data_IF_416877797870
#
_entry.id   IF_416877797870
#
_cell.length_a   1.000
_cell.length_b   1.000
_cell.length_c   1.000
_cell.angle_alpha   90.00
_cell.angle_beta   90.00
_cell.angle_gamma   90.00
#
_symmetry.space_group_name_H-M   'P 1'
#
loop_
_entity.id
_entity.type
_entity.pdbx_description
1 polymer ?
#
# COMPACT_ATOMS: atom_id res chain seq x y z
N UNK A 1 59.09 18.79 11.75
CA UNK A 1 57.86 19.14 11.23
C UNK A 1 56.45 17.95 11.11
N UNK A 2 55.68 18.39 11.81
CA UNK A 2 54.47 17.36 12.12
C UNK A 2 53.60 17.94 11.43
N UNK A 3 52.87 17.17 10.99
CA UNK A 3 51.32 17.20 10.33
C UNK A 3 50.35 17.21 10.91
N UNK A 4 49.42 17.59 11.28
CA UNK A 4 48.15 17.87 11.91
C UNK A 4 47.32 16.88 11.29
N UNK A 5 46.81 15.96 12.36
CA UNK A 5 45.33 15.35 12.09
C UNK A 5 44.21 16.20 11.81
N UNK A 6 43.15 16.51 11.44
CA UNK A 6 42.36 16.43 11.36
C UNK A 6 40.73 15.91 11.53
N UNK A 7 40.17 15.79 12.57
CA UNK A 7 38.94 15.01 12.83
C UNK A 7 38.15 15.64 12.50
N UNK A 8 38.10 14.92 11.49
CA UNK A 8 36.27 15.08 10.78
C UNK A 8 35.04 14.27 11.84
N UNK A 9 34.18 14.98 12.88
CA UNK A 9 33.19 14.84 13.39
C UNK A 9 32.07 14.88 12.61
N UNK A 10 31.87 13.50 12.34
CA UNK A 10 30.71 13.18 11.88
C UNK A 10 29.05 13.20 12.89
N UNK A 11 28.78 13.88 12.40
CA UNK A 11 27.87 14.46 12.95
C UNK A 11 26.33 13.08 12.59
N UNK A 12 26.43 12.35 13.30
CA UNK A 12 24.93 11.54 13.11
C UNK A 12 23.36 12.17 13.43
N UNK A 13 22.73 11.92 12.44
CA UNK A 13 21.24 12.49 12.54
C UNK A 13 20.66 11.18 13.08
N UNK A 14 20.05 11.37 14.25
CA UNK A 14 19.46 10.31 14.92
C UNK A 14 18.35 11.16 14.53
N UNK A 15 16.93 10.40 13.45
CA UNK A 15 15.89 10.49 13.82
C UNK A 15 15.22 9.86 14.67
N UNK A 16 14.87 10.54 15.75
CA UNK A 16 13.67 10.25 16.43
C UNK A 16 12.66 9.94 16.22
N UNK A 17 11.88 9.05 16.08
CA UNK A 17 10.36 8.62 15.32
C UNK A 17 9.64 8.80 16.78
N UNK A 18 9.16 10.25 16.52
CA UNK A 18 8.58 10.26 17.84
C UNK A 18 6.91 10.08 17.86
N UNK A 19 6.87 8.52 18.34
CA UNK A 19 5.04 8.17 18.59
C UNK A 19 4.40 8.99 19.33
N UNK A 20 3.43 10.14 18.58
CA UNK A 20 2.67 10.64 19.21
C UNK A 20 1.62 10.15 19.33
N UNK A 21 1.23 9.92 20.58
CA UNK A 21 0.00 8.75 21.03
C UNK A 21 -0.48 10.20 21.74
N UNK A 22 -1.81 10.55 21.16
CA UNK A 22 -2.30 11.77 21.94
C UNK A 22 -3.24 10.79 22.50
N UNK A 23 -3.54 10.37 24.24
CA UNK A 23 -4.19 10.12 24.49
C UNK A 23 -6.04 10.84 24.48
N UNK A 24 -6.50 10.88 23.62
CA UNK A 24 -8.41 11.57 23.62
C UNK A 24 -8.18 10.92 24.75
N UNK A 25 -9.08 12.02 25.82
CA UNK A 25 -9.70 11.62 27.25
C UNK A 25 -11.31 11.56 26.47
N UNK A 26 -12.00 9.92 27.28
CA UNK A 26 -13.25 9.95 26.42
C UNK A 26 -14.15 10.83 27.45
N UNK A 27 -14.20 12.31 26.84
CA UNK A 27 -15.73 12.99 27.11
C UNK A 27 -16.69 12.16 26.95
N UNK A 28 -17.79 11.27 27.56
CA UNK A 28 -19.14 11.08 27.32
C UNK A 28 -20.30 12.29 26.75
N UNK A 29 -20.37 12.62 25.35
CA UNK A 29 -21.51 13.26 25.26
C UNK A 29 -22.52 12.63 24.44
N UNK A 30 -23.64 12.93 25.08
CA UNK A 30 -24.89 12.57 24.90
C UNK A 30 -25.32 12.98 23.11
N UNK A 31 -24.93 12.21 22.52
CA UNK A 31 -24.76 12.69 20.99
C UNK A 31 -26.16 12.09 20.29
N UNK A 32 -27.32 12.37 19.87
CA UNK A 32 -28.64 12.27 19.30
C UNK A 32 -28.57 11.15 18.68
N UNK A 33 -29.14 9.69 18.32
CA UNK A 33 -28.93 8.53 17.76
C UNK A 33 -28.82 8.92 16.04
N UNK A 34 -29.65 9.65 15.73
CA UNK A 34 -29.62 10.00 14.27
C UNK A 34 -28.54 10.32 13.23
N UNK A 35 -27.96 10.84 13.92
CA UNK A 35 -26.47 11.80 13.12
C UNK A 35 -25.53 10.91 12.98
N UNK A 36 -25.67 9.59 13.28
CA UNK A 36 -24.19 8.67 12.38
C UNK A 36 -25.14 7.70 11.70
N UNK A 37 -26.49 7.39 11.15
CA UNK A 37 -26.80 6.40 10.35
C UNK A 37 -26.11 6.63 9.17
N UNK A 38 -25.67 7.23 8.22
CA UNK A 38 -24.84 7.51 7.08
C UNK A 38 -23.65 7.17 7.15
N UNK A 39 -22.79 6.98 7.99
CA UNK A 39 -21.22 6.80 8.40
C UNK A 39 -21.84 5.60 9.26
N UNK A 40 -22.51 4.79 9.54
CA UNK A 40 -22.71 3.42 9.66
C UNK A 40 -23.17 2.73 8.89
N UNK A 41 -24.10 2.71 7.51
CA UNK A 41 -24.31 2.08 6.66
C UNK A 41 -23.19 1.99 6.17
N UNK A 42 -22.32 2.71 5.47
CA UNK A 42 -20.77 2.95 4.93
C UNK A 42 -19.94 1.96 5.58
N UNK A 43 -20.24 1.77 6.71
CA UNK A 43 -19.29 0.98 7.72
C UNK A 43 -19.65 -0.55 7.56
N UNK A 44 -21.04 -0.91 7.31
CA UNK A 44 -21.64 -2.19 7.32
C UNK A 44 -22.03 -2.57 6.28
N UNK A 45 -21.00 -2.62 5.20
CA UNK A 45 -21.49 -3.19 3.96
C UNK A 45 -20.18 -4.36 3.13
N UNK A 46 -20.69 -4.84 2.73
CA UNK A 46 -19.89 -6.04 1.60
C UNK A 46 -19.97 -4.61 0.11
N UNK A 47 -18.75 -4.57 -0.32
CA UNK A 47 -18.84 -4.22 -1.66
C UNK A 47 -18.08 -5.07 -2.95
N UNK A 48 -18.00 -4.64 -4.04
CA UNK A 48 -17.09 -5.24 -5.05
C UNK A 48 -16.76 -3.81 -5.92
N UNK A 49 -15.67 -3.79 -6.54
CA UNK A 49 -15.32 -2.85 -6.93
C UNK A 49 -14.13 -2.88 -8.12
N UNK A 50 -14.05 -2.03 -9.43
CA UNK A 50 -13.44 -1.87 -10.54
C UNK A 50 -12.76 -0.90 -10.88
N UNK A 51 -11.69 -0.52 -11.58
CA UNK A 51 -10.95 0.62 -11.92
C UNK A 51 -9.68 0.02 -12.43
N UNK A 52 -8.92 0.79 -11.90
CA UNK A 52 -7.84 0.87 -12.92
C UNK A 52 -6.46 1.53 -11.80
N UNK A 53 -5.04 0.84 -11.67
CA UNK A 53 -4.34 1.13 -10.50
C UNK A 53 -2.99 1.59 -11.64
N UNK A 54 -1.95 2.68 -11.86
CA UNK A 54 -0.88 2.90 -12.70
C UNK A 54 -0.25 2.64 -11.51
N UNK A 55 1.01 1.54 -12.10
CA UNK A 55 2.27 0.99 -11.61
C UNK A 55 3.32 2.13 -11.50
N UNK A 56 3.92 2.51 -10.78
CA UNK A 56 5.90 2.97 -11.04
C UNK A 56 6.40 2.63 -10.42
N UNK A 57 7.33 1.91 -10.89
CA UNK A 57 8.48 0.65 -10.78
C UNK A 57 9.67 1.74 -10.85
N UNK A 58 10.54 1.41 -9.78
CA UNK A 58 12.05 1.81 -9.93
C UNK A 58 13.27 1.21 -9.66
N UNK A 59 14.13 1.04 -10.05
CA UNK A 59 15.24 0.13 -9.80
C UNK A 59 16.53 0.77 -9.44
N UNK A 60 17.74 1.00 -8.46
CA UNK A 60 19.09 1.34 -8.42
C UNK A 60 19.83 0.61 -9.08
N UNK A 61 20.18 0.32 -10.07
CA UNK A 61 21.01 -0.30 -10.80
C UNK A 61 22.91 0.16 -10.95
N UNK A 62 22.77 0.97 -10.09
CA UNK A 62 24.07 2.15 -10.09
C UNK A 62 24.50 3.55 -10.20
N UNK A 63 25.93 3.79 -10.23
CA UNK A 63 25.48 5.45 -10.01
C UNK A 63 24.87 5.93 -11.55
N UNK A 64 24.16 6.92 -11.50
CA UNK A 64 23.22 7.74 -12.26
C UNK A 64 22.53 6.32 -13.50
N UNK A 65 22.09 5.23 -12.99
CA UNK A 65 21.57 4.11 -13.79
C UNK A 65 20.19 3.98 -12.75
N UNK A 66 19.41 3.69 -13.73
CA UNK A 66 17.67 2.73 -13.07
C UNK A 66 17.10 2.24 -14.17
N UNK A 67 16.32 1.03 -13.83
CA UNK A 67 15.31 0.72 -14.49
C UNK A 67 13.99 1.38 -13.97
N UNK A 68 12.92 1.05 -15.05
CA UNK A 68 11.81 1.35 -14.57
C UNK A 68 10.79 0.84 -15.09
N UNK A 69 9.68 0.73 -14.65
CA UNK A 69 8.19 0.11 -14.92
C UNK A 69 7.04 0.96 -14.75
N UNK A 70 6.44 1.47 -15.80
CA UNK A 70 5.35 1.93 -16.20
C UNK A 70 3.90 1.40 -16.84
N UNK A 71 3.33 1.80 -16.18
CA UNK A 71 1.85 1.40 -16.99
C UNK A 71 0.44 1.23 -15.81
N UNK A 72 -0.65 1.46 -16.81
CA UNK A 72 -1.97 1.04 -16.45
C UNK A 72 -2.52 -0.23 -16.47
N UNK A 73 -2.96 -0.70 -14.69
CA UNK A 73 -3.07 -2.08 -15.05
C UNK A 73 -5.19 -2.44 -14.56
N UNK A 74 -5.80 -2.66 -15.12
CA UNK A 74 -7.34 -3.34 -14.93
C UNK A 74 -7.26 -3.80 -13.31
N UNK A 75 -7.70 -2.70 -12.14
CA UNK A 75 -7.86 -3.58 -10.76
C UNK A 75 -9.62 -4.10 -10.59
N UNK A 76 -9.33 -4.94 -9.57
CA UNK A 76 -10.52 -5.36 -9.33
C UNK A 76 -10.97 -5.16 -7.61
N UNK A 77 -11.55 -5.46 -6.61
CA UNK A 77 -11.48 -5.16 -5.32
C UNK A 77 -12.99 -5.99 -4.70
N UNK A 78 -12.71 -6.68 -3.49
CA UNK A 78 -14.06 -7.62 -3.34
C UNK A 78 -13.53 -6.97 -1.29
N UNK A 79 -14.94 -6.50 -1.06
CA UNK A 79 -14.25 -6.56 0.46
C UNK A 79 -15.34 -6.14 1.44
N UNK A 80 -15.45 -5.94 2.82
CA UNK A 80 -16.25 -6.08 3.69
C UNK A 80 -16.11 -5.50 5.04
N UNK A 81 -16.87 -4.22 5.71
CA UNK A 81 -16.30 -3.53 6.68
C UNK A 81 -17.35 -3.96 8.03
N UNK A 82 -17.31 -3.51 8.79
CA UNK A 82 -18.71 -3.58 10.08
C UNK A 82 -18.05 -2.68 11.31
N UNK A 83 -18.82 -1.69 11.62
CA UNK A 83 -18.91 -1.09 12.78
C UNK A 83 -20.33 -1.10 13.92
N UNK A 84 -19.46 -1.87 14.95
CA UNK A 84 -20.92 -2.40 15.85
C UNK A 84 -20.31 -2.18 17.29
N UNK A 85 -21.16 -2.60 18.47
CA UNK A 85 -20.85 -3.07 19.38
C UNK A 85 -20.40 -4.35 19.98
N UNK A 86 -19.53 -4.89 20.09
CA UNK A 86 -18.81 -6.28 20.69
C UNK A 86 -18.52 -6.28 21.76
N UNK A 87 -18.50 -6.99 22.45
CA UNK A 87 -17.85 -7.52 23.83
C UNK A 87 -18.01 -6.00 24.85
N UNK A 88 -19.00 -5.19 25.06
CA UNK A 88 -19.13 -4.22 25.68
C UNK A 88 -18.56 -2.92 25.09
N UNK A 89 -17.97 -2.45 23.93
CA UNK A 89 -17.24 -2.05 23.42
C UNK A 89 -17.90 -1.51 22.46
N UNK A 90 -18.51 -0.03 22.36
CA UNK A 90 -19.19 0.70 21.09
C UNK A 90 -18.29 1.07 19.86
N UNK A 91 -18.84 1.14 18.58
CA UNK A 91 -17.90 1.64 17.54
C UNK A 91 -17.01 1.17 17.22
N UNK A 92 -16.58 -0.89 17.53
CA UNK A 92 -15.86 -1.08 17.00
C UNK A 92 -15.50 -1.18 15.38
N UNK A 93 -14.46 -1.01 15.14
CA UNK A 93 -14.52 -1.10 13.17
C UNK A 93 -13.75 -2.12 12.34
N UNK A 94 -13.97 -2.71 11.99
CA UNK A 94 -12.86 -3.65 11.07
C UNK A 94 -13.39 -3.61 9.98
N UNK A 95 -12.80 -3.88 9.14
CA UNK A 95 -12.56 -4.02 7.86
C UNK A 95 -11.49 -5.13 6.85
N UNK A 96 -11.98 -5.72 6.01
CA UNK A 96 -10.50 -6.47 4.97
C UNK A 96 -11.31 -6.25 3.42
N UNK A 97 -9.92 -6.46 2.84
CA UNK A 97 -10.40 -6.76 1.38
C UNK A 97 -9.55 -7.47 0.59
N UNK A 98 -9.76 -7.52 -0.18
CA UNK A 98 -9.10 -7.81 -0.93
C UNK A 98 -9.13 -7.40 -2.89
N UNK A 99 -7.59 -7.04 -3.16
CA UNK A 99 -7.85 -6.39 -4.52
C UNK A 99 -6.42 -7.15 -5.59
N UNK A 100 -7.04 -7.22 -6.27
CA UNK A 100 -5.69 -7.67 -7.90
C UNK A 100 -6.16 -6.92 -8.89
N UNK A 101 -4.69 -6.46 -9.63
CA UNK A 101 -4.46 -5.84 -10.65
C UNK A 101 -3.58 -6.34 -11.47
N UNK A 102 -4.06 -6.11 -12.51
CA UNK A 102 -3.20 -7.15 -13.71
C UNK A 102 -3.73 -6.44 -15.05
N UNK A 103 -2.16 -6.63 -16.29
CA UNK A 103 -2.15 -5.54 -17.16
C UNK A 103 -0.66 -6.24 -17.93
N UNK A 104 -0.34 -5.33 -18.46
CA UNK A 104 0.85 -4.70 -19.23
C UNK A 104 1.34 -3.54 -18.89
N UNK A 105 2.55 -3.81 -18.48
CA UNK A 105 3.75 -2.04 -18.09
C UNK A 105 4.34 -2.24 -19.13
N UNK A 106 4.84 -0.94 -18.93
CA UNK A 106 6.46 -0.83 -20.28
C UNK A 106 7.53 -0.82 -19.55
N UNK A 107 8.54 -1.57 -19.42
CA UNK A 107 9.97 -1.67 -19.17
C UNK A 107 10.56 -0.33 -19.83
N UNK A 108 11.65 0.25 -19.11
CA UNK A 108 12.14 0.85 -20.20
C UNK A 108 13.91 1.28 -18.94
N UNK A 109 14.87 0.55 -19.59
CA UNK A 109 15.83 0.57 -18.39
C UNK A 109 17.34 0.06 -19.62
N UNK A 110 18.35 -1.05 -18.70
CA UNK A 110 19.44 -1.75 -18.89
C UNK A 110 19.29 -2.96 -19.05
N UNK A 111 19.84 -3.09 -20.75
CA UNK A 111 20.13 -4.91 -20.38
C UNK A 111 21.30 -5.27 -20.16
N UNK A 112 21.61 -5.83 -18.88
CA UNK A 112 22.60 -6.83 -17.78
C UNK A 112 22.73 -7.88 -18.37
N UNK A 113 24.23 -8.26 -18.47
CA UNK A 113 24.59 -9.43 -18.32
C UNK A 113 25.25 -9.95 -17.26
N UNK A 114 25.36 -11.31 -16.76
CA UNK A 114 25.65 -12.12 -15.71
C UNK A 114 26.35 -11.44 -14.49
N UNK A 115 26.90 -10.89 -15.21
CA UNK A 115 28.13 -10.26 -14.09
C UNK A 115 28.04 -8.81 -13.62
N UNK A 116 26.42 -8.14 -13.84
CA UNK A 116 25.99 -6.90 -14.03
C UNK A 116 26.48 -5.41 -14.87
N UNK A 117 27.35 -6.62 -15.85
CA UNK A 117 27.71 -5.01 -17.23
C UNK A 117 26.83 -4.69 -17.92
N UNK A 118 26.59 -3.09 -18.12
CA UNK A 118 25.67 -3.58 -19.45
C UNK A 118 25.73 -3.76 -20.71
N UNK A 119 25.56 -4.20 -21.22
CA UNK A 119 25.10 -4.91 -22.60
C UNK A 119 24.31 -4.18 -23.31
N UNK A 120 23.59 -3.60 -23.09
CA UNK A 120 22.58 -2.47 -24.10
C UNK A 120 21.96 -1.68 -23.13
N UNK A 121 22.36 -0.27 -23.35
CA UNK A 121 21.82 0.96 -22.74
C UNK A 121 19.87 1.33 -23.45
N UNK A 122 18.92 1.96 -22.89
CA UNK A 122 17.74 2.06 -23.15
C UNK A 122 16.58 0.68 -24.18
N UNK A 123 17.25 -0.42 -23.22
CA UNK A 123 16.49 -1.63 -23.71
C UNK A 123 15.46 -1.55 -23.23
N UNK A 124 14.02 -1.90 -24.08
CA UNK A 124 12.58 -1.88 -23.58
C UNK A 124 12.01 -2.98 -24.04
N UNK A 125 11.22 -3.70 -23.00
CA UNK A 125 10.07 -4.60 -22.79
C UNK A 125 9.09 -4.40 -22.39
N UNK A 126 8.04 -5.35 -22.67
CA UNK A 126 6.80 -5.53 -21.80
C UNK A 126 6.79 -6.42 -21.07
N UNK A 127 6.27 -5.88 -19.67
CA UNK A 127 6.10 -6.97 -18.54
C UNK A 127 4.52 -7.46 -18.42
N UNK A 128 4.59 -8.29 -18.03
CA UNK A 128 2.87 -8.74 -17.30
C UNK A 128 3.00 -8.41 -16.07
N UNK A 129 2.38 -7.31 -15.49
CA UNK A 129 2.24 -7.43 -13.76
C UNK A 129 0.67 -7.95 -13.43
N UNK A 130 1.11 -8.62 -12.13
CA UNK A 130 -0.13 -9.07 -11.65
C UNK A 130 0.02 -8.60 -9.93
N UNK A 131 -0.26 -7.92 -9.39
CA UNK A 131 -0.56 -7.38 -8.17
C UNK A 131 -1.63 -7.76 -7.20
N UNK A 132 -1.47 -8.51 -6.34
CA UNK A 132 -2.49 -8.65 -5.19
C UNK A 132 -2.45 -8.34 -4.00
N UNK A 133 -3.39 -7.44 -3.26
CA UNK A 133 -3.50 -7.05 -2.05
C UNK A 133 -4.23 -7.56 -1.03
N UNK A 134 -3.65 -7.80 -0.01
CA UNK A 134 -5.00 -8.22 1.15
C UNK A 134 -4.31 -7.11 2.31
N UNK A 135 -6.16 -6.34 3.01
CA UNK A 135 -5.10 -6.00 3.84
C UNK A 135 -6.87 -5.72 4.80
N UNK A 136 -6.37 -5.97 5.97
CA UNK A 136 -7.20 -5.92 7.24
C UNK A 136 -7.71 -4.85 8.29
N UNK A 137 -7.92 -4.15 8.50
CA UNK A 137 -8.17 -2.94 9.96
C UNK A 137 -8.72 -3.14 10.81
N UNK A 138 -8.49 -2.96 11.88
CA UNK A 138 -9.27 -3.18 12.99
C UNK A 138 -8.99 -1.81 14.07
N UNK A 139 -10.27 -1.23 14.67
CA UNK A 139 -10.06 -0.09 14.85
C UNK A 139 -11.20 0.31 15.89
N UNK A 140 -11.35 1.77 16.62
CA UNK A 140 -12.61 2.17 17.29
C UNK A 140 -12.71 3.38 16.25
N UNK A 141 -14.31 3.35 16.01
CA UNK A 141 -14.60 5.18 15.84
C UNK A 141 -15.31 5.92 17.05
N UNK A 142 -14.70 6.83 16.88
CA UNK A 142 -14.65 7.93 18.01
C UNK A 142 -15.71 9.13 16.88
N UNK A 143 -17.24 9.31 17.47
CA UNK A 143 -17.76 10.39 16.63
C UNK A 143 -17.55 11.51 16.99
N UNK A 144 -17.65 12.97 16.14
CA UNK A 144 -17.40 14.41 16.24
C UNK A 144 -18.71 15.19 15.34
N UNK A 145 -18.82 16.53 16.71
CA UNK A 145 -19.88 17.17 15.57
C UNK A 145 -18.74 18.55 15.66
N UNK A 146 -18.81 19.27 14.36
CA UNK A 146 -17.83 20.26 13.93
C UNK A 146 -19.10 20.77 13.71
N UNK A 147 -20.04 21.46 14.61
CA UNK A 147 -20.68 22.19 14.43
C UNK A 147 -22.22 21.52 13.37
N UNK A 148 -22.59 21.75 12.29
CA UNK A 148 -23.85 21.28 11.91
C UNK A 148 -23.75 20.20 11.25
N UNK A 149 -22.22 19.45 11.24
CA UNK A 149 -21.60 18.53 10.51
C UNK A 149 -21.18 17.31 11.28
N UNK A 150 -21.88 15.64 10.90
CA UNK A 150 -21.12 15.10 11.71
C UNK A 150 -20.21 14.28 10.92
N UNK A 151 -19.38 14.19 12.00
CA UNK A 151 -18.04 13.45 11.25
C UNK A 151 -17.99 12.19 12.40
N UNK A 152 -16.69 11.51 12.01
CA UNK A 152 -15.93 9.97 12.76
C UNK A 152 -14.27 10.07 12.66
N UNK A 153 -13.81 10.16 13.45
CA UNK A 153 -12.30 9.66 13.36
C UNK A 153 -12.19 8.26 13.99
N UNK A 154 -11.39 7.43 13.19
CA UNK A 154 -10.91 6.39 13.62
C UNK A 154 -10.04 5.75 13.36
N UNK A 155 -9.18 5.41 14.76
CA UNK A 155 -7.86 5.18 15.05
C UNK A 155 -7.58 3.85 14.80
N UNK A 156 -6.71 2.69 14.12
CA UNK A 156 -6.68 1.47 13.85
C UNK A 156 -5.23 1.07 13.75
N UNK A 157 -5.26 -0.28 13.53
CA UNK A 157 -4.03 -1.16 13.46
C UNK A 157 -4.41 -1.99 12.34
N UNK A 158 -3.36 -1.92 11.25
CA UNK A 158 -3.41 -3.07 10.11
C UNK A 158 -2.78 -3.93 9.84
N UNK A 159 -3.00 -4.67 9.08
CA UNK A 159 -1.88 -5.92 8.49
C UNK A 159 -2.22 -5.93 6.73
N UNK A 160 -1.54 -6.17 6.08
CA UNK A 160 -1.58 -6.22 4.57
C UNK A 160 -0.39 -7.01 4.36
N UNK A 161 -0.52 -7.73 3.42
CA UNK A 161 -0.26 -8.64 2.61
C UNK A 161 0.24 -8.29 1.11
N UNK A 162 0.79 -8.36 0.35
CA UNK A 162 1.44 -7.73 -0.68
C UNK A 162 2.31 -8.77 -1.87
N UNK A 163 1.79 -9.14 -3.23
CA UNK A 163 2.30 -10.17 -3.85
C UNK A 163 2.28 -9.55 -5.13
N UNK A 164 3.19 -9.66 -6.32
CA UNK A 164 3.54 -8.95 -6.94
C UNK A 164 4.56 -9.98 -8.00
N UNK A 165 3.63 -10.32 -9.11
CA UNK A 165 4.01 -10.90 -10.20
C UNK A 165 4.65 -10.33 -11.34
N UNK A 166 6.07 -10.27 -11.46
CA UNK A 166 6.29 -9.43 -12.52
C UNK A 166 6.93 -10.23 -13.90
N UNK A 167 6.17 -10.43 -14.87
CA UNK A 167 6.42 -11.63 -15.68
C UNK A 167 7.12 -10.89 -17.13
N UNK A 168 8.22 -10.79 -17.36
CA UNK A 168 8.77 -10.54 -18.60
C UNK A 168 9.42 -11.29 -19.44
N UNK A 169 8.89 -13.06 -19.62
CA UNK A 169 9.31 -13.92 -19.53
C UNK A 169 8.83 -14.24 -21.04
N UNK A 170 8.41 -13.45 -21.91
CA UNK A 170 7.81 -13.51 -23.42
C UNK A 170 8.90 -12.67 -24.02
N UNK A 171 10.20 -11.99 -23.32
CA UNK A 171 10.93 -11.57 -24.10
C UNK A 171 12.20 -12.92 -23.87
N UNK A 172 13.28 -12.68 -24.77
CA UNK A 172 14.18 -13.59 -24.77
C UNK A 172 15.46 -13.34 -23.40
N UNK A 173 15.47 -12.15 -22.94
CA UNK A 173 15.88 -11.24 -21.77
C UNK A 173 15.53 -11.41 -20.98
N UNK A 174 13.81 -11.85 -20.99
CA UNK A 174 13.12 -11.34 -19.64
C UNK A 174 13.33 -12.58 -18.55
N UNK A 175 12.57 -12.16 -17.22
CA UNK A 175 12.39 -12.80 -16.54
C UNK A 175 10.99 -13.40 -15.82
N UNK A 176 10.65 -14.20 -15.39
CA UNK A 176 9.21 -14.25 -14.43
C UNK A 176 10.00 -13.93 -12.72
N UNK A 177 9.66 -12.98 -11.98
CA UNK A 177 10.02 -12.63 -10.69
C UNK A 177 8.55 -12.70 -9.95
N UNK A 178 8.70 -12.76 -8.89
CA UNK A 178 7.84 -12.71 -7.59
C UNK A 178 7.99 -12.06 -6.24
N UNK A 179 7.49 -10.81 -5.93
CA UNK A 179 8.35 -10.00 -5.01
C UNK A 179 6.89 -10.39 -3.75
N UNK A 180 6.74 -10.61 -2.82
CA UNK A 180 6.05 -10.57 -1.87
C UNK A 180 6.47 -9.87 -0.26
N UNK A 181 5.61 -9.09 0.49
CA UNK A 181 6.05 -8.62 1.68
C UNK A 181 4.43 -8.98 2.65
N UNK A 182 4.33 -8.44 4.13
CA UNK A 182 3.83 -8.24 4.67
C UNK A 182 4.04 -6.53 4.86
N UNK A 183 3.16 -6.21 6.19
CA UNK A 183 3.26 -4.65 6.53
C UNK A 183 2.06 -4.79 7.89
N UNK A 184 2.93 -4.52 8.93
CA UNK A 184 2.26 -4.32 10.11
C UNK A 184 2.29 -2.84 10.77
N UNK A 185 1.24 -2.30 10.73
CA UNK A 185 0.78 -0.68 10.86
C UNK A 185 -0.13 -0.45 11.67
N UNK A 186 -0.25 0.86 11.11
CA UNK A 186 -1.87 1.64 11.76
C UNK A 186 -2.30 2.91 10.91
N UNK A 187 -3.05 3.63 10.89
CA UNK A 187 -3.94 4.69 10.35
C UNK A 187 -4.59 4.97 11.28
N UNK A 188 -5.00 6.45 10.24
CA UNK A 188 -6.21 7.27 10.68
C UNK A 188 -7.12 7.27 9.76
N UNK A 189 -8.42 7.13 10.00
CA UNK A 189 -9.46 7.48 9.02
C UNK A 189 -10.60 8.28 9.76
N UNK A 190 -10.63 9.21 9.05
CA UNK A 190 -11.65 10.67 8.80
C UNK A 190 -12.90 10.09 8.16
N UNK A 191 -14.34 10.38 8.88
CA UNK A 191 -15.12 10.15 8.13
C UNK A 191 -16.31 11.38 8.24
N UNK A 192 -16.92 11.95 6.92
CA UNK A 192 -17.67 13.11 7.34
C UNK A 192 -19.00 12.71 6.54
N UNK A 193 -20.22 13.12 7.21
CA UNK A 193 -21.10 12.67 6.57
C UNK A 193 -21.98 14.31 5.80
N UNK A 194 -21.76 13.96 4.14
CA UNK A 194 -21.82 15.52 3.79
C UNK A 194 -23.07 15.79 3.39
N UNK A 195 -23.62 14.60 3.22
CA UNK A 195 -25.21 14.51 3.32
C UNK A 195 -25.83 13.65 3.63
N UNK A 196 -27.12 12.87 4.31
CA UNK A 196 -28.01 12.18 4.67
C UNK A 196 -27.42 10.77 4.26
N UNK A 197 -26.75 11.03 2.72
CA UNK A 197 -27.13 9.92 1.54
C UNK A 197 -25.63 9.80 1.50
N UNK A 198 -24.57 10.88 1.56
CA UNK A 198 -23.06 10.90 1.50
C UNK A 198 -22.22 11.01 2.20
N UNK A 199 -20.79 10.34 2.85
CA UNK A 199 -19.98 9.98 3.13
C UNK A 199 -18.77 10.34 2.44
N UNK A 200 -17.85 10.90 2.81
CA UNK A 200 -16.56 11.03 2.63
C UNK A 200 -15.48 10.36 3.37
N UNK A 201 -14.77 9.98 2.86
CA UNK A 201 -13.77 9.36 3.67
C UNK A 201 -12.21 9.80 3.21
N UNK A 202 -10.96 10.04 4.07
CA UNK A 202 -9.76 10.20 4.19
C UNK A 202 -9.23 9.38 4.77
N UNK A 203 -8.40 8.52 4.37
CA UNK A 203 -7.33 7.66 5.00
C UNK A 203 -5.64 8.05 5.13
N UNK A 204 -5.02 7.79 6.02
CA UNK A 204 -3.72 7.99 6.11
C UNK A 204 -3.19 6.46 7.16
N UNK A 205 -2.50 5.79 6.28
CA UNK A 205 -1.58 4.71 7.26
C UNK A 205 -0.06 4.59 6.80
N UNK A 206 0.62 3.98 7.85
CA UNK A 206 1.89 3.86 7.47
C UNK A 206 2.17 2.23 8.66
N UNK A 207 2.97 1.72 7.69
CA UNK A 207 3.74 0.47 8.97
C UNK A 207 5.05 -0.20 8.10
N UNK A 208 5.68 -0.76 8.87
CA UNK A 208 6.97 -1.34 8.56
C UNK A 208 6.62 -2.91 7.80
N UNK A 209 7.28 -2.70 6.94
CA UNK A 209 7.19 -4.27 6.28
C UNK A 209 7.82 -4.96 6.74
N UNK A 210 7.73 -6.51 6.38
CA UNK A 210 8.02 -7.53 7.39
C UNK A 210 8.08 -8.66 6.09
N UNK A 211 9.52 -9.34 6.19
CA UNK A 211 9.36 -10.62 5.30
C UNK A 211 9.38 -10.37 3.99
N UNK A 212 10.09 -9.23 3.40
CA UNK A 212 9.89 -9.18 2.33
C UNK A 212 11.01 -10.03 1.50
N UNK A 213 10.48 -10.43 0.49
CA UNK A 213 11.22 -11.33 -0.42
C UNK A 213 10.94 -11.14 -2.28
N UNK A 214 11.97 -11.59 -3.37
CA UNK A 214 12.07 -11.60 -4.48
C UNK A 214 12.47 -12.94 -5.13
N UNK A 215 11.65 -13.76 -5.23
CA UNK A 215 11.75 -15.11 -5.97
C UNK A 215 11.46 -15.19 -7.71
N UNK A 216 12.82 -15.50 -8.21
CA UNK A 216 13.11 -15.71 -9.41
C UNK A 216 12.62 -16.90 -10.00
N UNK A 217 11.86 -16.89 -10.80
CA UNK A 217 11.56 -18.55 -11.59
C UNK A 217 12.74 -18.93 -12.14
N UNK A 218 12.85 -20.69 -12.29
CA UNK A 218 13.52 -21.25 -12.80
C UNK A 218 14.89 -21.42 -12.10
N UNK A 219 15.39 -20.87 -10.79
CA UNK A 219 16.07 -20.76 -9.75
C UNK A 219 15.21 -21.31 -8.61
N UNK A 220 16.17 -21.87 -7.59
CA UNK A 220 15.46 -22.47 -6.40
C UNK A 220 15.91 -20.93 -5.48
N UNK A 221 16.29 -20.01 -5.28
CA UNK A 221 16.77 -18.78 -5.32
C UNK A 221 15.88 -17.76 -4.98
N UNK A 222 15.72 -17.80 -3.38
CA UNK A 222 14.97 -16.43 -2.66
C UNK A 222 15.87 -15.53 -2.29
N UNK A 223 15.69 -14.31 -2.64
CA UNK A 223 16.43 -13.12 -2.49
C UNK A 223 15.33 -12.18 -0.95
N UNK A 224 16.08 -12.37 0.08
CA UNK A 224 15.84 -11.69 0.80
C UNK A 224 15.95 -10.17 1.09
N UNK A 225 14.79 -9.18 1.01
CA UNK A 225 14.80 -8.11 0.05
C UNK A 225 14.60 -7.22 1.43
N UNK A 226 15.64 -5.78 1.64
CA UNK A 226 15.57 -4.92 3.14
C UNK A 226 13.99 -4.34 3.12
N UNK A 227 13.75 -4.88 4.48
CA UNK A 227 12.38 -3.77 4.62
C UNK A 227 12.72 -2.74 5.47
N UNK A 228 11.83 -1.87 4.32
CA UNK A 228 11.49 -0.33 4.59
C UNK A 228 10.15 0.15 5.28
N UNK A 229 9.58 1.15 5.28
CA UNK A 229 8.65 1.58 5.56
C UNK A 229 7.81 1.98 4.37
N UNK A 230 6.05 1.20 4.27
CA UNK A 230 5.11 1.76 3.65
C UNK A 230 4.05 3.44 3.81
N UNK A 231 3.94 3.62 3.48
CA UNK A 231 2.96 4.42 3.44
C UNK A 231 1.95 4.60 2.16
N UNK A 232 0.57 4.75 2.62
CA UNK A 232 -0.76 4.56 1.82
C UNK A 232 -1.35 5.79 2.51
N UNK A 233 -2.03 7.16 1.28
CA UNK A 233 -3.06 7.64 1.53
C UNK A 233 -4.14 7.74 0.77
N UNK A 234 -5.51 7.33 0.91
CA UNK A 234 -6.89 7.57 0.35
C UNK A 234 -7.51 8.39 0.36
N UNK A 235 -9.04 8.49 -0.47
CA UNK A 235 -9.94 9.52 -0.66
C UNK A 235 -11.30 8.25 -0.95
N UNK A 236 -12.10 8.09 -0.58
CA UNK A 236 -13.11 7.41 -1.29
C UNK A 236 -14.82 8.56 -0.94
N UNK A 237 -15.68 7.86 -1.48
CA UNK A 237 -16.97 8.38 -1.59
C UNK A 237 -18.03 7.45 -1.34
N UNK A 238 -18.88 7.31 -0.61
CA UNK A 238 -19.76 6.65 -0.49
C UNK A 238 -21.84 7.40 -0.50
N UNK A 239 -21.95 6.66 -1.67
CA UNK A 239 -23.24 7.57 -1.79
C UNK A 239 -24.41 6.31 -1.84
N UNK A 240 -24.89 6.73 -0.37
CA UNK A 240 -26.92 5.58 -1.06
C UNK A 240 -27.60 5.99 -1.66
N UNK A 241 -27.61 4.73 -2.66
CA UNK A 241 -28.57 5.11 -3.87
C UNK A 241 -29.99 4.62 -3.47
N UNK A 242 -29.82 3.86 -2.34
CA UNK A 242 -30.77 3.30 -1.67
C UNK A 242 -31.07 2.57 -0.12
N UNK A 243 -31.58 2.10 0.50
CA UNK A 243 -31.77 2.15 1.68
C UNK A 243 -30.06 1.10 1.67
N UNK A 244 -29.89 -0.19 1.24
CA UNK A 244 -28.76 -0.91 1.43
C UNK A 244 -28.12 -0.75 0.19
N UNK A 245 -28.19 -0.30 -0.59
CA UNK A 245 -27.07 -0.22 -2.54
C UNK A 245 -26.90 0.99 -2.33
N UNK A 246 -25.12 1.15 -2.01
CA UNK A 246 -24.51 2.16 -2.14
C UNK A 246 -23.55 2.04 -3.42
N UNK A 247 -23.50 3.17 -3.72
CA UNK A 247 -22.27 3.14 -5.03
C UNK A 247 -21.03 3.96 -4.69
N UNK A 248 -19.66 3.72 -4.58
CA UNK A 248 -18.66 4.00 -3.89
C UNK A 248 -17.66 4.36 -5.15
N UNK A 249 -16.88 5.38 -4.61
CA UNK A 249 -15.72 5.64 -5.57
C UNK A 249 -14.35 5.44 -4.55
N UNK A 250 -13.28 5.29 -5.03
CA UNK A 250 -12.08 5.36 -4.03
C UNK A 250 -10.86 6.09 -5.14
N UNK A 251 -9.95 6.10 -4.35
CA UNK A 251 -8.63 6.39 -4.55
C UNK A 251 -7.82 6.33 -3.66
N UNK A 252 -6.60 5.24 -4.06
CA UNK A 252 -5.23 4.87 -3.24
C UNK A 252 -4.43 5.35 -3.73
N UNK A 253 -3.47 6.23 -3.19
CA UNK A 253 -1.69 6.72 -3.81
C UNK A 253 -1.49 5.36 -2.51
N UNK A 254 -0.35 4.34 -2.63
CA UNK A 254 0.66 3.60 -2.04
C UNK A 254 2.22 4.34 -2.98
N UNK A 255 3.37 3.80 -1.81
CA UNK A 255 4.46 4.24 -1.68
C UNK A 255 4.90 3.09 -0.68
N UNK A 256 6.24 2.37 -1.58
CA UNK A 256 7.31 1.75 -0.47
C UNK A 256 8.03 1.23 -1.25
N UNK A 257 9.49 0.54 -0.23
CA UNK A 257 10.76 0.52 -1.39
C UNK A 257 10.80 -1.05 -1.06
N UNK A 258 11.71 -1.72 -1.63
CA UNK A 258 12.67 -2.56 -1.02
C UNK A 258 13.96 -2.26 -0.90
N UNK A 259 14.58 -2.66 0.02
CA UNK A 259 16.28 -2.68 0.40
C UNK A 259 17.12 -3.77 -0.39
N UNK A 260 18.27 -3.67 -0.81
CA UNK A 260 19.16 -4.22 -1.55
C UNK A 260 19.36 -5.37 -1.17
N UNK A 261 18.77 -6.48 -1.54
CA UNK A 261 19.17 -8.24 -1.20
C UNK A 261 21.01 -8.40 -0.53
N UNK A 262 21.59 -8.79 -0.09
CA UNK A 262 22.62 -9.73 0.06
C UNK A 262 22.74 -10.46 -1.29
N UNK A 263 24.14 -10.73 -1.95
CA UNK A 263 24.60 -11.71 -3.27
C UNK A 263 24.44 -12.88 -2.66
N UNK A 264 23.57 -13.58 -3.65
CA UNK A 264 23.23 -14.76 -3.50
C UNK A 264 23.85 -15.43 -4.97
N UNK A 265 24.34 -16.69 -4.46
CA UNK A 265 24.59 -17.45 -5.62
C UNK A 265 23.10 -17.88 -6.73
N UNK A 266 23.26 -17.68 -7.44
CA UNK A 266 22.37 -18.59 -8.61
C UNK A 266 22.26 -18.94 -9.45
N UNK A 267 24.11 -19.72 -9.43
CA UNK A 267 24.23 -21.12 -10.56
C UNK A 267 25.66 -20.73 -10.16
N UNK A 268 26.04 -22.04 -10.33
CA UNK A 268 27.27 -22.40 -10.02
C UNK A 268 28.63 -21.43 -10.74
N UNK A 269 29.03 -20.16 -10.16
CA UNK A 269 30.28 -19.32 -10.82
C UNK A 269 29.40 -18.54 -11.03
N UNK A 270 27.84 -18.12 -10.90
CA UNK A 270 27.15 -16.87 -10.85
C UNK A 270 26.07 -16.39 -9.80
N UNK A 271 26.68 -15.19 -9.08
CA UNK A 271 25.80 -14.46 -8.00
C UNK A 271 25.23 -13.46 -8.34
N UNK A 272 24.35 -13.32 -8.03
CA UNK A 272 23.36 -11.87 -7.82
C UNK A 272 23.14 -11.45 -7.14
N UNK A 273 21.96 -9.92 -6.96
CA UNK A 273 21.46 -9.26 -5.70
C UNK A 273 20.29 -8.40 -6.48
N UNK A 274 19.30 -8.45 -5.55
CA UNK A 274 18.21 -7.66 -6.13
C UNK A 274 18.74 -6.16 -5.38
N UNK A 275 18.81 -5.39 -6.63
CA UNK A 275 19.15 -3.58 -6.06
C UNK A 275 18.10 -3.23 -4.98
N UNK A 276 18.36 -2.10 -4.96
CA UNK A 276 17.36 -1.07 -4.13
C UNK A 276 16.25 -0.43 -5.01
N UNK A 277 15.25 -0.63 -4.98
CA UNK A 277 14.18 -0.81 -5.31
C UNK A 277 13.18 0.71 -4.75
N UNK A 278 11.96 1.34 -6.22
CA UNK A 278 10.82 2.01 -5.12
C UNK A 278 9.67 1.65 -6.19
N UNK A 279 8.02 1.61 -5.58
CA UNK A 279 7.37 1.37 -5.81
C UNK A 279 6.04 2.52 -5.77
N UNK A 280 5.70 3.06 -6.75
CA UNK A 280 4.10 3.95 -6.67
C UNK A 280 3.59 4.17 -7.06
N UNK A 281 2.35 3.03 -6.33
CA UNK A 281 0.58 2.70 -7.13
C UNK A 281 -0.34 3.91 -6.98
N UNK A 282 -1.17 4.07 -7.86
CA UNK A 282 -1.94 4.90 -8.01
C UNK A 282 -3.21 4.56 -8.24
N UNK A 283 -4.25 4.12 -7.46
CA UNK A 283 -5.36 3.23 -7.86
C UNK A 283 -7.05 3.93 -7.85
N UNK A 284 -7.65 4.20 -9.09
CA UNK A 284 -8.68 4.75 -8.81
C UNK A 284 -9.96 3.70 -9.37
N UNK A 285 -11.08 3.81 -8.10
CA UNK A 285 -12.14 2.49 -8.42
C UNK A 285 -13.65 3.34 -8.11
N UNK A 286 -14.21 2.17 -9.03
CA UNK A 286 -16.21 2.41 -8.51
C UNK A 286 -15.94 1.42 -8.22
N UNK A 287 -17.11 1.23 -7.46
CA UNK A 287 -18.52 0.15 -7.35
C UNK A 287 -19.75 0.10 -6.44
N UNK A 288 -19.95 -1.14 -5.91
CA UNK A 288 -21.26 -0.83 -5.60
C UNK A 288 -20.92 -1.49 -4.22
N UNK A 289 -22.03 -1.38 -3.31
CA UNK A 289 -21.93 -1.84 -1.89
C UNK A 289 -22.96 -2.40 -1.63
N UNK A 290 -23.73 -3.26 -0.67
CA UNK A 290 -24.67 -3.71 0.24
C UNK A 290 -24.57 -3.52 1.68
N UNK A 291 -25.48 -2.64 2.43
CA UNK A 291 -25.19 -2.33 3.53
C UNK A 291 -26.19 -3.16 4.25
N UNK A 292 -25.60 -4.06 5.53
CA UNK A 292 -26.66 -4.30 6.35
C UNK A 292 -26.76 -4.54 7.79
#
# INVERSE_FOLDING_TARGET
MSPKLRRTIACGQRVAAAGVFACLAAGTFPGSAFAQEAMLRANNQVWVDAGVQQLHYWEDIGPGKSDSERGNTAAFSLGASTQRQLFGVSNLYFSGAVRVAHGNVDYGGYLQGITGQVVQPNYQMTTRSTTTDVTLKAGKAFPLHLGTWNAQVIPYVSYSYHDWIRDSSRDPYGFYERYRHHVIGGGLMGQLEVTPKLVATADVRAGAMVGSSMTLAGSQNTFTLGNKPVIVAGFGLDYAVARNFHVNATYEWSRFQYGRSDVTQVAPGSSAYEPDSKTINQTWMIGVGYAF
#
